data_IF_104726420427
#
_entry.id   IF_104726420427
#
_cell.length_a   1.000
_cell.length_b   1.000
_cell.length_c   1.000
_cell.angle_alpha   90.00
_cell.angle_beta   90.00
_cell.angle_gamma   90.00
#
_symmetry.space_group_name_H-M   'P 1'
#
loop_
_entity.id
_entity.type
_entity.pdbx_description
1 polymer ?
#
# COMPACT_ATOMS: atom_id res chain seq x y z
N UNK A 1 2.08 16.38 -13.53
CA UNK A 1 2.51 16.31 -12.67
C UNK A 1 2.44 14.90 -11.97
N UNK A 2 3.33 14.03 -11.94
CA UNK A 2 2.49 12.84 -10.75
C UNK A 2 2.77 13.19 -9.86
N UNK A 3 1.40 12.23 -8.73
CA UNK A 3 1.42 12.90 -7.48
C UNK A 3 2.04 12.11 -6.59
N UNK A 4 3.16 12.57 -6.29
CA UNK A 4 4.34 12.03 -5.13
C UNK A 4 3.19 11.47 -3.88
N UNK A 5 1.89 12.45 -3.49
CA UNK A 5 1.91 12.47 -1.71
C UNK A 5 0.78 11.20 -1.70
N UNK A 6 0.34 10.78 -2.62
CA UNK A 6 -0.80 10.38 -2.77
C UNK A 6 0.18 8.92 -2.61
N UNK A 7 1.24 8.46 -3.68
CA UNK A 7 2.64 7.14 -3.32
C UNK A 7 2.94 7.31 -2.03
N UNK A 8 3.15 8.61 -1.37
CA UNK A 8 3.88 8.42 -0.11
C UNK A 8 2.93 7.70 0.87
N UNK A 9 1.68 8.50 0.82
CA UNK A 9 0.71 8.49 1.61
C UNK A 9 -0.05 6.56 1.13
N UNK A 10 0.22 5.81 0.36
CA UNK A 10 -0.15 4.66 0.24
C UNK A 10 0.69 4.13 0.89
N UNK A 11 1.89 4.19 0.34
CA UNK A 11 3.24 3.39 1.13
C UNK A 11 3.44 3.60 2.88
N UNK A 12 3.10 4.88 3.49
CA UNK A 12 2.38 4.91 4.71
C UNK A 12 1.79 3.87 4.90
N UNK A 13 0.49 4.04 4.03
CA UNK A 13 -1.13 3.20 5.30
C UNK A 13 -0.41 1.44 4.78
N UNK A 14 0.48 1.34 3.33
CA UNK A 14 1.18 -0.15 3.49
C UNK A 14 1.89 -0.57 4.70
N UNK A 15 2.62 0.64 5.25
CA UNK A 15 3.29 0.22 6.23
C UNK A 15 3.08 -0.08 7.41
N UNK A 16 1.73 0.85 7.76
CA UNK A 16 0.79 0.66 9.15
C UNK A 16 0.41 -0.94 8.98
N UNK A 17 -0.09 -1.35 8.07
CA UNK A 17 -0.80 -2.60 7.98
C UNK A 17 0.68 -3.04 8.01
N UNK A 18 1.69 -3.56 8.29
CA UNK A 18 2.86 -4.36 8.09
C UNK A 18 3.23 -5.16 6.39
N UNK A 19 2.53 -4.71 5.78
CA UNK A 19 2.85 -5.03 4.19
C UNK A 19 3.97 -4.49 3.67
N UNK A 20 4.51 -3.46 3.55
CA UNK A 20 5.97 -2.92 3.83
C UNK A 20 6.72 -3.26 4.44
N UNK A 21 7.73 -3.81 4.75
CA UNK A 21 8.57 -4.00 6.07
C UNK A 21 10.34 -3.91 5.20
N UNK A 22 11.10 -3.55 6.15
CA UNK A 22 12.48 -3.32 5.63
C UNK A 22 13.07 -4.38 6.71
N UNK A 23 14.09 -5.14 5.58
CA UNK A 23 15.37 -6.18 6.09
C UNK A 23 16.60 -5.77 5.64
N UNK A 24 17.36 -5.92 6.19
CA UNK A 24 18.38 -5.85 5.63
C UNK A 24 19.04 -4.38 5.26
N UNK A 25 18.16 -3.11 5.77
CA UNK A 25 18.18 -1.93 4.46
C UNK A 25 17.47 -2.05 3.58
N UNK A 26 16.81 -3.23 2.96
CA UNK A 26 15.49 -3.16 1.86
C UNK A 26 14.21 -2.94 2.30
N UNK A 27 13.84 -2.04 1.36
CA UNK A 27 12.46 -2.19 1.66
C UNK A 27 11.49 -3.64 0.91
N UNK A 28 10.79 -4.28 1.62
CA UNK A 28 10.26 -5.70 1.30
C UNK A 28 8.99 -5.73 1.43
N UNK A 29 8.03 -5.91 -0.01
CA UNK A 29 7.05 -5.62 0.14
C UNK A 29 6.28 -7.36 0.66
N UNK A 30 5.31 -7.30 1.60
CA UNK A 30 4.58 -8.75 1.82
C UNK A 30 3.22 -8.94 0.43
N UNK A 31 3.64 -9.43 -0.21
CA UNK A 31 2.38 -9.61 -1.78
C UNK A 31 1.46 -10.22 -1.33
N UNK A 32 1.48 -11.48 -0.24
CA UNK A 32 0.34 -12.37 -0.09
C UNK A 32 -0.67 -10.95 1.24
N UNK A 33 -0.10 -10.42 1.58
CA UNK A 33 -1.05 -9.65 2.64
C UNK A 33 -1.83 -9.12 1.88
N UNK A 34 -0.49 -8.02 0.98
CA UNK A 34 -1.27 -7.01 0.39
C UNK A 34 -2.31 -7.52 -1.11
N UNK A 35 -2.85 -8.95 -1.15
CA UNK A 35 -3.78 -9.38 -1.72
C UNK A 35 -4.71 -9.91 -1.44
N UNK A 36 -5.02 -9.83 -0.05
CA UNK A 36 -5.56 -10.69 1.06
C UNK A 36 -6.30 -9.07 1.89
N UNK A 37 -5.80 -8.09 1.87
CA UNK A 37 -6.54 -7.16 2.63
C UNK A 37 -7.53 -6.77 1.85
N UNK A 38 -8.10 -6.53 2.75
CA UNK A 38 -9.80 -5.88 2.03
C UNK A 38 -9.32 -4.03 2.20
N UNK A 39 -10.33 -3.47 1.28
CA UNK A 39 -10.17 -2.11 0.99
C UNK A 39 -10.46 -0.92 2.81
N UNK A 40 -11.74 -1.93 3.14
CA UNK A 40 -12.72 -1.22 4.52
C UNK A 40 -11.02 -1.26 5.95
N UNK A 41 -10.41 -2.81 5.96
CA UNK A 41 -9.99 -2.75 6.77
C UNK A 41 -8.65 -0.87 6.40
N UNK A 42 -8.11 -1.20 5.43
CA UNK A 42 -7.26 0.15 4.83
C UNK A 42 -8.23 1.68 5.14
N UNK A 43 -9.11 1.38 5.23
CA UNK A 43 -9.80 2.58 5.28
C UNK A 43 -9.86 2.98 6.98
N UNK A 44 -9.37 2.36 7.82
CA UNK A 44 -9.73 2.46 9.21
C UNK A 44 -8.21 3.30 9.40
N UNK A 45 -7.00 3.03 8.67
CA UNK A 45 -5.72 4.07 9.35
C UNK A 45 -6.28 5.19 8.94
N UNK A 46 -5.66 6.14 9.64
CA UNK A 46 -5.42 7.75 9.43
C UNK A 46 -5.02 7.63 7.96
N UNK A 47 -5.38 8.83 7.82
CA UNK A 47 -5.13 9.53 6.26
C UNK A 47 -4.86 9.43 5.58
N UNK A 48 -6.42 7.98 5.25
CA UNK A 48 -6.30 6.92 3.66
C UNK A 48 -7.23 7.38 3.67
N UNK A 49 -7.79 7.62 2.28
CA UNK A 49 -8.89 8.10 1.86
C UNK A 49 -8.78 7.70 0.47
N UNK A 50 -10.23 7.59 -0.38
CA UNK A 50 -10.71 7.23 -1.54
C UNK A 50 -9.14 6.80 -2.80
N UNK A 51 -8.39 7.95 -2.95
CA UNK A 51 -7.53 8.66 -3.69
C UNK A 51 -6.80 7.69 -3.27
N UNK A 52 -6.36 7.43 -1.97
CA UNK A 52 -5.34 6.64 -1.55
C UNK A 52 -4.88 4.75 -1.58
N UNK A 53 -6.99 4.36 -1.64
CA UNK A 53 -7.14 3.50 -1.94
C UNK A 53 -7.31 2.65 -3.26
N UNK A 54 -7.27 3.77 -4.15
CA UNK A 54 -7.06 3.66 -5.33
C UNK A 54 -5.76 3.53 -5.60
N UNK A 55 -5.12 4.26 -5.30
CA UNK A 55 -3.15 3.77 -5.48
C UNK A 55 -2.91 2.47 -5.10
N UNK A 56 -3.35 2.48 -3.62
CA UNK A 56 -2.98 0.59 -3.17
C UNK A 56 -3.52 -0.13 -4.22
N UNK A 57 -5.15 -0.09 -4.82
CA UNK A 57 -5.40 -0.85 -5.91
C UNK A 57 -4.60 -1.14 -7.27
N UNK A 58 -4.17 0.00 -7.59
CA UNK A 58 -3.22 -0.34 -8.55
C UNK A 58 -1.87 -0.63 -8.37
N UNK A 59 -1.26 -0.54 -7.55
CA UNK A 59 0.17 -1.27 -6.80
C UNK A 59 -0.34 -2.67 -7.19
N UNK A 60 -1.20 -3.09 -6.31
CA UNK A 60 -1.93 -4.80 -6.12
C UNK A 60 -1.94 -5.08 -7.86
N UNK A 61 -2.65 -4.15 -8.25
CA UNK A 61 -2.67 -4.98 -9.58
C UNK A 61 -1.65 -5.13 -10.26
N UNK A 62 -0.54 -4.27 -10.64
CA UNK A 62 0.59 -4.59 -10.84
C UNK A 62 1.49 -5.35 -9.94
N UNK A 63 1.34 -6.30 -8.81
CA UNK A 63 2.10 -6.93 -8.65
C UNK A 63 1.55 -8.60 -9.17
N UNK A 64 0.13 -8.84 -9.19
CA UNK A 64 -0.37 -9.46 -9.89
C UNK A 64 0.43 -10.27 -10.94
N UNK A 65 1.05 -9.52 -11.63
CA UNK A 65 1.52 -10.47 -12.80
C UNK A 65 3.03 -10.68 -12.48
N UNK A 66 3.35 -10.87 -11.44
CA UNK A 66 4.81 -11.16 -10.77
C UNK A 66 4.84 -12.58 -10.59
#
# INVERSE_FOLDING_TARGET
>A
MEDNRILTKAKSALKLAHIIRYENGHEIIDVSLLRTIQDNELMNFRNVGKATIKKIQEIRKSLQWV
#
